data_IF_246885488203
#
_entry.id   IF_246885488203
#
_cell.length_a   1.000
_cell.length_b   1.000
_cell.length_c   1.000
_cell.angle_alpha   90.00
_cell.angle_beta   90.00
_cell.angle_gamma   90.00
#
_symmetry.space_group_name_H-M   'P 1'
#
loop_
_entity.id
_entity.type
_entity.pdbx_description
1 polymer ?
#
# COMPACT_ATOMS: atom_id res chain seq x y z
N UNK A 1 12.08 -10.10 -18.68
CA UNK A 1 12.33 -9.18 -19.71
C UNK A 1 10.67 -8.50 -20.14
N UNK A 2 10.05 -8.86 -19.57
CA UNK A 2 8.57 -8.35 -19.48
C UNK A 2 7.62 -8.34 -18.38
N UNK A 3 8.68 -8.11 -16.86
CA UNK A 3 8.25 -8.31 -15.78
C UNK A 3 7.69 -7.02 -15.32
N UNK A 4 7.95 -6.05 -15.96
CA UNK A 4 7.58 -4.72 -15.42
C UNK A 4 6.27 -4.57 -15.75
N UNK A 5 6.09 -5.14 -16.97
CA UNK A 5 4.81 -4.11 -18.17
C UNK A 5 3.65 -5.82 -17.05
N UNK A 6 4.41 -6.75 -17.49
CA UNK A 6 3.01 -7.67 -16.68
C UNK A 6 2.76 -6.89 -15.37
N UNK A 7 3.65 -6.56 -14.23
CA UNK A 7 3.19 -5.90 -13.31
C UNK A 7 2.46 -4.95 -13.15
N UNK A 8 2.58 -4.08 -14.16
CA UNK A 8 1.77 -2.77 -14.50
C UNK A 8 0.08 -3.14 -14.75
N UNK A 9 0.05 -4.12 -15.30
CA UNK A 9 -0.90 -4.69 -15.61
C UNK A 9 -1.80 -4.96 -14.80
N UNK A 10 -1.18 -6.01 -13.99
CA UNK A 10 -2.07 -6.49 -12.96
C UNK A 10 -2.03 -5.66 -11.60
N UNK A 11 -1.31 -4.31 -11.25
CA UNK A 11 -1.61 -3.46 -10.05
C UNK A 11 -2.91 -2.41 -11.39
N UNK A 12 -2.90 -2.32 -12.60
CA UNK A 12 -4.42 -1.94 -13.14
C UNK A 12 -5.65 -2.75 -13.34
N UNK A 13 -5.54 -3.71 -13.12
CA UNK A 13 -6.73 -4.99 -13.02
C UNK A 13 -6.77 -5.19 -11.29
N UNK A 14 -5.72 -5.10 -10.02
CA UNK A 14 -6.41 -5.60 -9.01
C UNK A 14 -5.79 -4.81 -8.13
N UNK A 15 -4.94 -3.73 -8.15
CA UNK A 15 -4.22 -3.11 -7.25
C UNK A 15 -5.44 -1.91 -6.54
N UNK A 16 -6.27 -1.74 -6.65
CA UNK A 16 -7.46 -1.11 -6.44
C UNK A 16 -8.65 -1.38 -5.09
N UNK A 17 -8.80 -1.18 -3.91
CA UNK A 17 -10.12 -2.07 -3.16
C UNK A 17 -9.28 -3.05 -2.33
N UNK A 18 -8.02 -3.14 -1.75
CA UNK A 18 -7.62 -4.19 -1.18
C UNK A 18 -7.49 -3.57 0.37
N UNK A 19 -8.57 -4.27 0.82
CA UNK A 19 -8.88 -4.22 2.53
C UNK A 19 -7.63 -4.67 3.35
N UNK A 20 -6.85 -3.88 4.08
CA UNK A 20 -5.67 -3.92 5.12
C UNK A 20 -6.83 -5.11 5.97
N UNK A 21 -6.35 -6.09 6.41
CA UNK A 21 -6.92 -6.87 7.52
C UNK A 21 -5.52 -7.88 7.63
N UNK A 22 -6.03 -8.70 8.82
CA UNK A 22 -4.79 -9.63 9.68
C UNK A 22 -4.06 -10.36 8.62
N UNK A 23 -4.50 -11.50 7.29
CA UNK A 23 -3.82 -12.04 6.45
C UNK A 23 -3.06 -11.18 5.87
N UNK A 24 -3.04 -9.69 5.42
CA UNK A 24 -2.62 -8.76 4.53
C UNK A 24 -1.08 -8.75 5.70
N UNK A 25 -1.44 -8.28 6.72
CA UNK A 25 -0.31 -7.85 7.66
C UNK A 25 0.37 -8.77 8.72
N UNK A 26 0.62 -10.26 7.64
CA UNK A 26 0.92 -11.28 8.32
C UNK A 26 2.31 -11.57 8.36
N UNK A 27 3.64 -11.11 8.78
CA UNK A 27 4.47 -10.89 9.16
C UNK A 27 5.08 -9.09 8.63
N UNK A 28 4.16 -8.54 8.74
CA UNK A 28 4.01 -7.16 8.33
C UNK A 28 5.12 -6.24 9.35
N UNK A 29 5.82 -5.22 9.47
CA UNK A 29 6.70 -4.77 10.78
C UNK A 29 5.60 -3.98 11.37
N UNK A 30 4.25 -3.20 10.88
CA UNK A 30 3.94 -2.48 11.85
C UNK A 30 2.41 -3.46 12.41
N UNK A 31 2.25 -2.90 13.31
CA UNK A 31 1.37 -4.33 14.30
C UNK A 31 -0.42 -3.17 13.36
N UNK A 32 -1.22 -4.36 14.10
CA UNK A 32 -2.44 -3.80 13.31
C UNK A 32 -3.41 -2.46 14.13
N UNK A 33 -2.94 -2.37 15.20
CA UNK A 33 -3.20 -1.35 16.13
C UNK A 33 -2.28 -0.05 15.93
N UNK A 34 -1.45 -0.20 15.33
CA UNK A 34 -0.60 1.14 15.22
C UNK A 34 -0.70 1.85 13.68
N UNK A 35 -1.78 1.20 12.91
CA UNK A 35 -2.39 1.61 11.80
C UNK A 35 -2.81 2.95 11.74
N UNK A 36 -3.62 2.95 12.59
CA UNK A 36 -4.72 4.44 12.60
C UNK A 36 -3.83 5.71 13.12
N UNK A 37 -2.44 5.13 13.63
CA UNK A 37 -1.47 6.29 13.82
C UNK A 37 -0.16 6.65 12.83
N UNK A 38 -0.01 5.90 11.60
CA UNK A 38 0.91 5.46 11.03
C UNK A 38 1.94 6.47 10.29
N UNK A 39 3.08 6.76 10.48
CA UNK A 39 3.03 8.00 9.88
C UNK A 39 3.81 7.68 8.38
N UNK A 40 3.82 8.37 7.31
CA UNK A 40 4.56 8.46 6.07
C UNK A 40 5.54 6.97 5.98
N UNK A 41 6.47 6.83 6.45
CA UNK A 41 7.71 6.02 6.31
C UNK A 41 6.57 4.78 6.62
N UNK A 42 6.05 4.45 7.82
CA UNK A 42 5.00 3.24 7.99
C UNK A 42 4.35 3.03 7.42
N UNK A 43 3.03 3.78 6.95
CA UNK A 43 2.41 3.32 5.48
C UNK A 43 3.23 2.90 4.21
N UNK A 44 4.17 3.20 4.42
CA UNK A 44 5.05 3.02 3.20
C UNK A 44 5.84 1.02 2.87
N UNK A 45 6.13 1.09 4.58
CA UNK A 45 6.30 -0.69 5.12
C UNK A 45 5.21 -1.39 4.23
N UNK A 46 3.91 -0.86 5.16
CA UNK A 46 2.49 -1.47 5.06
C UNK A 46 2.42 -1.70 3.37
N UNK A 47 2.12 -0.48 2.71
CA UNK A 47 1.90 -0.87 1.32
C UNK A 47 2.90 -1.58 0.74
N UNK A 48 4.50 -1.68 0.61
CA UNK A 48 5.59 -2.69 0.38
C UNK A 48 5.25 -4.10 0.91
N UNK A 49 4.69 -4.58 2.07
CA UNK A 49 4.53 -5.68 2.52
C UNK A 49 3.27 -6.13 1.52
N UNK A 50 2.25 -5.53 1.66
CA UNK A 50 0.54 -5.98 0.63
C UNK A 50 0.96 -6.16 -0.36
N UNK A 51 1.92 -4.92 -1.32
CA UNK A 51 2.19 -4.97 -2.58
C UNK A 51 2.94 -6.51 -2.67
N UNK A 52 4.49 -6.97 -2.01
CA UNK A 52 4.76 -8.72 -2.46
C UNK A 52 3.91 -9.37 -1.70
N UNK A 53 3.09 -9.43 -0.97
CA UNK A 53 1.96 -10.54 -0.82
C UNK A 53 1.03 -10.64 -2.58
N UNK A 54 0.65 -9.09 -2.89
CA UNK A 54 -0.84 -9.22 -3.52
C UNK A 54 0.26 -9.53 -5.09
N UNK A 55 1.44 -9.01 -5.55
CA UNK A 55 2.15 -9.29 -6.73
C UNK A 55 3.05 -10.60 -6.97
N UNK A 56 3.15 -11.19 -5.69
CA UNK A 56 4.75 -11.87 -5.28
C UNK A 56 5.82 -11.24 -5.99
N UNK A 57 5.78 -9.99 -5.65
CA UNK A 57 7.25 -9.48 -6.04
C UNK A 57 7.74 -8.45 -4.77
N UNK A 58 8.90 -8.79 -4.70
CA UNK A 58 9.76 -8.23 -3.66
C UNK A 58 10.25 -6.70 -4.29
N UNK A 59 9.59 -6.18 -3.30
CA UNK A 59 9.91 -4.34 -3.16
C UNK A 59 11.26 -3.90 -3.10
N UNK A 60 11.62 -3.07 -3.80
CA UNK A 60 13.39 -2.54 -3.56
C UNK A 60 13.06 -1.14 -3.40
N UNK A 61 12.13 0.08 -3.43
CA UNK A 61 12.48 1.15 -3.07
C UNK A 61 10.69 1.52 -3.31
N UNK A 62 10.64 2.32 -1.56
CA UNK A 62 9.49 2.47 -1.00
C UNK A 62 10.07 4.14 -0.33
N UNK A 63 8.80 4.63 -0.59
CA UNK A 63 8.83 6.54 -0.09
C UNK A 63 7.74 6.49 0.63
N UNK A 64 7.49 6.81 1.70
CA UNK A 64 6.17 7.76 2.03
C UNK A 64 5.98 9.05 1.90
N UNK A 65 5.55 9.97 1.34
CA UNK A 65 5.04 11.25 0.60
C UNK A 65 4.41 12.09 1.99
N UNK A 66 3.06 11.41 1.97
CA UNK A 66 1.64 11.95 2.98
C UNK A 66 1.28 11.04 4.07
N UNK A 67 0.93 11.53 4.99
CA UNK A 67 0.39 11.12 6.28
C UNK A 67 -0.63 12.16 7.05
N UNK A 68 -1.90 12.05 6.49
CA UNK A 68 -3.17 12.75 6.73
C UNK A 68 -3.81 12.16 8.16
N UNK A 69 -3.61 11.87 8.94
CA UNK A 69 -3.98 11.06 10.40
C UNK A 69 -5.64 11.78 10.51
N UNK A 70 -5.67 12.91 10.15
CA UNK A 70 -7.11 13.39 10.57
C UNK A 70 -8.29 13.15 9.49
N UNK A 71 -7.82 13.41 8.44
CA UNK A 71 -8.41 12.73 6.74
C UNK A 71 -8.56 11.25 6.96
N UNK A 72 -7.69 9.95 7.60
CA UNK A 72 -7.15 9.05 7.23
C UNK A 72 -6.43 8.73 6.10
N UNK A 73 -5.67 9.31 5.16
CA UNK A 73 -4.67 9.19 4.41
C UNK A 73 -3.26 9.47 4.51
N UNK A 74 -2.92 8.17 3.60
CA UNK A 74 -1.55 7.79 3.83
C UNK A 74 -1.24 7.54 2.00
N UNK A 75 -0.55 8.53 1.84
CA UNK A 75 0.49 8.23 0.69
C UNK A 75 1.61 8.10 0.26
N UNK A 76 2.34 7.74 -1.01
CA UNK A 76 3.55 7.36 -1.16
C UNK A 76 3.72 6.18 -2.52
N UNK A 77 5.09 5.76 -2.35
CA UNK A 77 5.21 5.00 -4.09
C UNK A 77 6.29 4.00 -3.35
N UNK A 78 5.69 2.51 -3.96
CA UNK A 78 6.45 1.26 -4.05
C UNK A 78 7.00 0.64 -5.21
N UNK A 79 8.61 0.94 -5.74
CA UNK A 79 9.37 0.64 -6.96
C UNK A 79 8.25 1.55 -7.87
N UNK A 80 8.15 2.89 -7.88
CA UNK A 80 7.62 3.58 -8.73
C UNK A 80 6.17 3.84 -9.14
N UNK A 81 5.36 2.65 -8.83
CA UNK A 81 4.32 2.65 -8.58
C UNK A 81 3.02 3.43 -7.30
N UNK A 82 2.82 4.20 -7.53
CA UNK A 82 1.69 4.70 -6.17
C UNK A 82 0.50 4.13 -5.30
N UNK A 83 1.07 4.44 -4.26
CA UNK A 83 0.69 4.24 -2.97
C UNK A 83 -0.60 5.12 -2.66
N UNK A 84 -2.26 4.37 -2.33
CA UNK A 84 -3.40 5.76 -1.38
C UNK A 84 -3.12 4.31 0.12
N UNK A 85 -3.46 4.70 0.83
CA UNK A 85 -4.09 4.34 2.21
C UNK A 85 -4.71 5.25 2.42
N UNK A 86 -6.60 4.41 2.38
CA UNK A 86 -7.61 5.74 2.73
C UNK A 86 -8.56 4.54 3.75
N UNK A 87 -9.36 5.28 4.72
CA UNK A 87 -10.83 4.85 4.97
C UNK A 87 -12.03 4.57 4.06
N UNK A 88 -12.21 3.73 4.25
CA UNK A 88 -13.65 3.69 3.72
C UNK A 88 -15.14 4.00 4.24
N UNK A 89 -16.39 3.88 4.02
CA UNK A 89 -17.64 4.22 4.20
C UNK A 89 -18.20 3.51 5.80
N UNK A 90 -17.36 2.53 5.92
CA UNK A 90 -17.57 1.32 7.01
C UNK A 90 -16.24 1.91 8.01
N UNK A 91 -15.05 2.10 7.98
CA UNK A 91 -13.91 2.66 8.54
C UNK A 91 -12.71 1.59 8.56
N UNK A 92 -12.85 0.81 7.61
CA UNK A 92 -11.32 0.34 7.23
C UNK A 92 -10.50 0.73 6.23
N UNK A 93 -9.32 0.31 6.70
CA UNK A 93 -8.26 0.52 5.98
C UNK A 93 -8.34 -0.09 4.77
N UNK A 94 -8.26 0.77 3.36
CA UNK A 94 -8.21 0.35 2.50
C UNK A 94 -6.91 1.05 1.67
N UNK A 95 -6.19 -0.22 0.73
CA UNK A 95 -5.09 -0.03 0.04
C UNK A 95 -5.57 0.14 -1.51
N UNK A 96 -4.96 1.21 -2.17
CA UNK A 96 -5.47 1.51 -3.46
C UNK A 96 -3.79 1.58 -4.17
N UNK A 97 -3.21 0.89 -4.93
CA UNK A 97 -2.32 0.92 -5.84
C UNK A 97 -2.11 1.27 -7.04
N UNK A 98 -1.28 2.32 -8.15
CA UNK A 98 -1.58 2.71 -8.98
C UNK A 98 0.17 2.63 -9.90
N UNK A 99 -0.19 2.86 -11.25
CA UNK A 99 0.84 2.65 -11.94
C UNK A 99 1.75 3.99 -12.24
N UNK A 100 1.06 5.33 -11.50
CA UNK A 100 1.40 6.46 -11.55
C UNK A 100 1.74 6.55 -9.58
N UNK A 101 3.01 7.73 -9.63
CA UNK A 101 3.21 7.90 -8.39
C UNK A 101 2.22 8.96 -7.99
N UNK A 102 1.76 9.07 -6.79
CA UNK A 102 1.10 10.26 -5.76
C UNK A 102 1.59 11.77 -5.40
#
# INVERSE_FOLDING_TARGET
>A
MNDLAGLQALVEDVGSGNVIDAELLDGCPVEAHELDEMDASQAAQVAAHCFGLLFDHQVEQLEGIEADIDSGLWTGTVDGFGFQISRDDVGDLVLDFSSQPA
#
